data_IF_224488541218
#
_entry.id   IF_224488541218
#
_cell.length_a   1.000
_cell.length_b   1.000
_cell.length_c   1.000
_cell.angle_alpha   90.00
_cell.angle_beta   90.00
_cell.angle_gamma   90.00
#
_symmetry.space_group_name_H-M   'P 1'
#
loop_
_entity.id
_entity.type
_entity.pdbx_description
1 polymer ?
#
# COMPACT_ATOMS: atom_id res chain seq x y z
N UNK A 1 0.98 86.87 -43.43
CA UNK A 1 1.10 86.14 -42.05
C UNK A 1 0.79 84.81 -42.67
N UNK A 2 1.86 83.91 -42.47
CA UNK A 2 1.85 82.09 -42.17
C UNK A 2 1.51 81.70 -40.76
N UNK A 3 0.71 81.16 -40.75
CA UNK A 3 -0.10 80.24 -39.59
C UNK A 3 1.24 78.30 -40.08
N UNK A 4 2.27 78.20 -38.98
CA UNK A 4 2.46 76.92 -38.98
C UNK A 4 1.75 76.41 -38.57
N UNK A 5 1.47 75.20 -39.33
CA UNK A 5 0.77 73.63 -38.49
C UNK A 5 1.51 73.35 -37.94
N UNK A 6 1.65 72.81 -36.79
CA UNK A 6 2.78 71.68 -36.17
C UNK A 6 1.69 70.51 -35.49
N UNK A 7 1.77 69.19 -36.59
CA UNK A 7 1.23 68.24 -36.76
C UNK A 7 2.09 67.09 -35.32
N UNK A 8 1.22 67.10 -34.57
CA UNK A 8 2.33 66.23 -33.32
C UNK A 8 1.48 64.72 -33.57
N UNK A 9 2.25 63.67 -33.89
CA UNK A 9 2.43 62.69 -34.48
C UNK A 9 2.63 61.35 -32.85
N UNK A 10 1.52 61.16 -32.13
CA UNK A 10 1.33 60.18 -30.40
C UNK A 10 1.50 59.02 -31.54
N UNK A 11 2.86 58.43 -30.95
CA UNK A 11 3.48 56.94 -31.16
C UNK A 11 2.55 56.33 -30.11
N UNK A 12 1.76 55.43 -30.10
CA UNK A 12 0.90 54.51 -29.50
C UNK A 12 2.15 53.08 -29.10
N UNK A 13 3.02 52.95 -28.37
CA UNK A 13 3.48 51.54 -28.13
C UNK A 13 2.70 51.07 -27.38
N UNK A 14 2.19 49.84 -28.30
CA UNK A 14 1.71 48.92 -27.61
C UNK A 14 2.32 47.68 -27.38
N UNK A 15 2.35 47.71 -25.97
CA UNK A 15 3.15 46.15 -25.09
C UNK A 15 2.71 45.06 -25.31
N UNK A 16 2.61 44.28 -26.36
CA UNK A 16 2.22 42.84 -26.12
C UNK A 16 3.26 42.01 -25.31
N UNK A 17 2.35 41.98 -24.02
CA UNK A 17 2.86 41.08 -23.41
C UNK A 17 2.29 39.44 -23.70
N UNK A 18 3.47 39.56 -24.08
CA UNK A 18 3.63 37.54 -24.24
C UNK A 18 3.51 36.93 -22.68
N UNK A 19 2.57 36.46 -22.62
CA UNK A 19 2.61 35.21 -21.45
C UNK A 19 2.82 34.32 -21.88
N UNK A 20 4.61 34.09 -21.62
CA UNK A 20 4.70 32.95 -21.97
C UNK A 20 4.50 31.68 -20.95
N UNK A 21 3.49 30.95 -21.80
CA UNK A 21 3.31 29.72 -20.65
C UNK A 21 4.48 28.82 -20.15
N UNK A 22 5.05 29.09 -19.63
CA UNK A 22 6.51 28.02 -19.55
C UNK A 22 5.90 26.67 -18.64
N UNK A 23 5.49 25.46 -19.36
CA UNK A 23 5.10 24.57 -18.94
C UNK A 23 6.12 24.08 -17.99
N UNK A 24 5.87 23.77 -16.48
CA UNK A 24 7.39 23.18 -16.16
C UNK A 24 8.05 22.08 -16.86
N UNK A 25 9.01 21.92 -16.48
CA UNK A 25 9.83 20.69 -16.93
C UNK A 25 9.14 19.48 -16.53
N UNK A 26 9.48 18.14 -17.41
CA UNK A 26 9.26 17.07 -16.43
C UNK A 26 9.92 16.51 -15.65
N UNK A 27 9.66 15.95 -14.34
CA UNK A 27 10.39 15.57 -13.06
C UNK A 27 11.36 14.46 -13.91
N UNK A 28 12.85 14.54 -13.67
CA UNK A 28 13.80 13.73 -13.96
C UNK A 28 14.49 12.76 -12.88
N UNK A 29 14.08 12.76 -11.59
CA UNK A 29 14.65 12.09 -10.26
C UNK A 29 15.83 12.71 -10.22
N UNK A 30 15.51 14.32 -10.38
CA UNK A 30 16.35 15.23 -9.13
C UNK A 30 16.24 15.19 -7.34
N UNK A 31 17.03 16.29 -6.93
CA UNK A 31 16.54 16.38 -5.51
C UNK A 31 15.99 17.70 -5.56
N UNK A 32 15.01 17.49 -4.51
CA UNK A 32 14.47 18.54 -3.84
C UNK A 32 14.41 19.04 -2.33
N UNK A 33 14.11 20.20 -2.51
CA UNK A 33 14.23 20.84 -1.09
C UNK A 33 13.93 19.89 -0.05
N UNK A 34 13.87 19.89 1.16
CA UNK A 34 13.50 18.80 2.06
C UNK A 34 11.78 19.26 2.55
N UNK A 35 11.21 17.99 2.35
CA UNK A 35 10.19 18.00 2.55
C UNK A 35 8.99 17.88 4.16
N UNK A 36 7.96 18.10 4.18
CA UNK A 36 7.64 17.92 5.36
C UNK A 36 8.06 16.73 6.38
N UNK A 37 8.23 15.70 5.81
CA UNK A 37 8.95 14.62 6.02
C UNK A 37 10.25 14.10 5.57
N UNK A 38 11.16 13.36 5.92
CA UNK A 38 12.64 12.72 5.89
C UNK A 38 12.24 11.71 4.28
N UNK A 39 13.09 11.73 3.36
CA UNK A 39 13.00 11.00 2.22
C UNK A 39 11.50 10.78 1.49
N UNK A 40 10.84 11.50 1.11
CA UNK A 40 9.52 11.12 1.11
C UNK A 40 8.40 12.66 0.78
N UNK A 41 7.83 12.83 -0.47
CA UNK A 41 7.00 14.04 -0.55
C UNK A 41 5.28 13.49 -0.57
N UNK A 42 4.27 14.38 -0.69
CA UNK A 42 3.62 13.92 -1.85
C UNK A 42 3.33 14.61 -3.26
N UNK A 43 2.99 14.47 -4.18
CA UNK A 43 3.06 14.70 -5.57
C UNK A 43 3.40 16.63 -5.64
N UNK A 44 2.06 16.99 -5.28
CA UNK A 44 2.18 18.39 -5.50
C UNK A 44 3.05 19.12 -4.37
N UNK A 45 3.70 18.66 -3.51
CA UNK A 45 5.01 19.13 -3.05
C UNK A 45 5.83 18.86 -3.09
N UNK A 46 6.42 17.86 -4.07
CA UNK A 46 7.25 17.30 -4.76
C UNK A 46 7.71 18.54 -5.98
N UNK A 47 6.23 18.57 -6.68
CA UNK A 47 6.96 19.15 -8.00
C UNK A 47 6.89 21.04 -7.62
N UNK A 48 6.11 21.20 -6.34
CA UNK A 48 6.59 22.76 -5.76
C UNK A 48 7.87 22.98 -5.71
N UNK A 49 8.77 21.65 -4.61
CA UNK A 49 10.07 21.88 -4.00
C UNK A 49 11.07 21.75 -5.26
N UNK A 50 10.62 20.76 -6.42
CA UNK A 50 11.53 20.55 -7.51
C UNK A 50 11.62 21.33 -8.99
N UNK A 51 10.45 22.59 -9.23
CA UNK A 51 9.98 22.74 -10.39
C UNK A 51 9.81 22.19 -11.68
N UNK A 52 9.03 21.33 -11.03
CA UNK A 52 8.78 20.10 -12.26
C UNK A 52 7.14 19.86 -12.50
N UNK A 53 6.82 19.17 -13.22
CA UNK A 53 5.50 18.41 -13.08
C UNK A 53 5.86 16.91 -13.75
N UNK A 54 4.96 16.17 -12.59
CA UNK A 54 5.29 14.61 -12.58
C UNK A 54 4.17 13.70 -13.49
N UNK A 55 5.00 12.76 -13.85
CA UNK A 55 4.67 11.94 -15.15
C UNK A 55 4.36 10.34 -14.74
N UNK A 56 3.32 9.43 -14.38
CA UNK A 56 3.63 8.52 -14.71
C UNK A 56 3.87 7.25 -15.21
N UNK A 57 4.81 6.72 -14.76
CA UNK A 57 5.51 5.28 -15.77
C UNK A 57 5.24 4.61 -14.89
N UNK A 58 5.22 3.30 -15.29
CA UNK A 58 4.95 2.17 -15.07
C UNK A 58 6.20 0.52 -15.63
N UNK A 59 6.46 -0.42 -14.57
CA UNK A 59 7.15 -1.25 -15.19
C UNK A 59 6.65 -1.87 -16.63
N UNK A 60 7.65 -2.07 -17.73
CA UNK A 60 6.95 -2.94 -18.94
C UNK A 60 6.53 -3.85 -19.20
N UNK A 61 6.86 -4.90 -17.89
CA UNK A 61 6.40 -6.29 -17.75
C UNK A 61 5.61 -6.14 -17.02
N UNK A 62 5.02 -5.24 -16.63
CA UNK A 62 3.71 -5.08 -15.61
C UNK A 62 2.63 -6.29 -15.78
N UNK A 63 2.37 -5.99 -17.25
CA UNK A 63 1.44 -6.73 -17.71
C UNK A 63 1.49 -8.19 -17.52
N UNK A 64 2.81 -8.92 -18.09
CA UNK A 64 2.82 -10.45 -17.79
C UNK A 64 2.90 -10.41 -16.36
N UNK A 65 3.54 -9.56 -15.39
CA UNK A 65 3.85 -10.18 -14.14
C UNK A 65 2.03 -10.08 -13.72
N UNK A 66 1.30 -9.19 -14.05
CA UNK A 66 -0.24 -9.19 -13.46
C UNK A 66 -0.86 -10.39 -14.05
N UNK A 67 -0.59 -11.20 -15.17
CA UNK A 67 -1.45 -12.30 -15.01
C UNK A 67 -0.67 -13.88 -14.53
N UNK A 68 0.12 -13.40 -13.61
CA UNK A 68 0.70 -14.36 -13.05
C UNK A 68 -0.27 -14.32 -11.48
N UNK A 69 -0.80 -13.71 -11.65
CA UNK A 69 -1.58 -13.60 -10.21
C UNK A 69 -3.15 -13.83 -10.24
N UNK A 70 -3.25 -14.72 -9.74
CA UNK A 70 -4.80 -15.26 -9.93
C UNK A 70 -5.98 -14.68 -9.69
N UNK A 71 -6.85 -14.30 -10.44
CA UNK A 71 -8.06 -13.77 -10.07
C UNK A 71 -8.29 -12.13 -10.85
N UNK A 72 -6.55 -11.58 -11.05
CA UNK A 72 -6.79 -10.54 -11.31
C UNK A 72 -7.06 -10.32 -12.93
N UNK A 73 -8.13 -8.96 -13.34
CA UNK A 73 -8.32 -8.50 -14.67
C UNK A 73 -7.24 -7.93 -15.33
N UNK A 74 -7.69 -7.90 -16.65
CA UNK A 74 -6.36 -7.20 -17.40
C UNK A 74 -6.53 -5.32 -16.99
N UNK A 75 -5.18 -4.90 -16.93
CA UNK A 75 -5.00 -3.72 -16.03
C UNK A 75 -5.56 -2.42 -17.07
N UNK A 76 -5.98 -1.29 -16.46
CA UNK A 76 -5.90 -0.01 -16.84
C UNK A 76 -4.44 0.37 -17.08
N UNK A 77 -4.45 1.99 -17.19
CA UNK A 77 -3.58 2.88 -17.05
C UNK A 77 -2.77 2.89 -16.00
N UNK A 78 -1.12 3.23 -15.55
CA UNK A 78 -0.58 3.36 -14.75
C UNK A 78 -1.45 4.61 -13.69
N UNK A 79 -2.27 5.55 -14.15
CA UNK A 79 -2.97 6.67 -13.85
C UNK A 79 -4.17 6.50 -13.19
N UNK A 80 -4.51 5.23 -13.90
CA UNK A 80 -6.48 4.57 -13.50
C UNK A 80 -5.71 3.70 -11.87
N UNK A 81 -4.63 3.09 -11.89
CA UNK A 81 -3.99 2.59 -10.73
C UNK A 81 -3.85 2.77 -9.77
N UNK A 82 -2.20 4.02 -9.83
CA UNK A 82 -2.00 4.83 -8.61
C UNK A 82 -3.33 5.66 -8.11
N UNK A 83 -2.87 5.89 -6.62
CA UNK A 83 -3.79 6.92 -6.23
C UNK A 83 -3.88 8.43 -6.71
N UNK A 84 -4.95 9.59 -6.26
CA UNK A 84 -4.72 10.60 -7.45
C UNK A 84 -3.21 11.37 -7.17
N UNK A 85 -3.18 10.77 -5.68
CA UNK A 85 -1.77 11.39 -5.04
C UNK A 85 -0.66 10.39 -4.32
N UNK A 86 0.11 9.86 -5.33
CA UNK A 86 1.05 8.70 -4.76
C UNK A 86 1.41 9.11 -3.98
N UNK A 87 2.46 8.34 -3.40
CA UNK A 87 3.74 8.63 -2.40
C UNK A 87 4.90 8.29 -3.13
N UNK A 88 5.56 9.67 -3.02
CA UNK A 88 7.14 9.85 -3.91
C UNK A 88 8.11 9.51 -3.27
N UNK A 89 8.64 8.46 -3.11
CA UNK A 89 9.67 8.31 -2.58
C UNK A 89 11.40 8.29 -3.16
N UNK A 90 12.11 9.51 -2.45
CA UNK A 90 13.80 9.55 -2.40
C UNK A 90 14.63 8.24 -2.69
N UNK A 91 15.09 7.85 -3.82
CA UNK A 91 16.17 6.91 -3.94
C UNK A 91 17.11 7.35 -3.40
N UNK A 92 17.94 6.28 -2.70
CA UNK A 92 19.09 6.47 -1.98
C UNK A 92 20.04 7.33 -2.95
N UNK A 93 20.70 6.34 -3.70
CA UNK A 93 21.42 6.96 -4.71
C UNK A 93 21.12 7.43 -6.06
N UNK A 94 20.43 6.42 -6.37
CA UNK A 94 19.88 6.83 -8.09
C UNK A 94 18.25 6.50 -8.34
N UNK A 95 17.78 7.12 -9.44
CA UNK A 95 16.53 6.39 -9.89
C UNK A 95 16.74 4.69 -10.38
N UNK A 96 16.25 4.02 -9.99
CA UNK A 96 16.52 2.26 -10.65
C UNK A 96 15.89 2.19 -11.88
N UNK A 97 16.19 0.66 -12.33
CA UNK A 97 15.97 0.10 -13.66
C UNK A 97 15.12 -1.06 -13.46
N UNK A 98 13.59 -1.00 -14.10
CA UNK A 98 12.67 -2.08 -13.84
C UNK A 98 13.50 -3.74 -14.65
N UNK A 99 12.86 -4.35 -14.27
CA UNK A 99 13.12 -5.99 -14.25
C UNK A 99 13.76 -7.13 -13.19
N UNK A 100 13.74 -8.15 -13.57
CA UNK A 100 14.43 -8.68 -12.73
C UNK A 100 14.36 -9.48 -11.73
N UNK A 101 14.64 -10.29 -10.71
CA UNK A 101 13.96 -11.48 -9.58
C UNK A 101 15.02 -11.21 -8.59
N UNK A 102 14.88 -10.84 -7.49
CA UNK A 102 15.23 -10.92 -5.85
C UNK A 102 14.98 -12.37 -5.48
N UNK A 103 16.15 -12.95 -5.20
CA UNK A 103 16.19 -14.26 -5.10
C UNK A 103 17.21 -14.45 -3.66
N UNK A 104 16.19 -15.09 -2.80
CA UNK A 104 16.96 -15.07 -0.91
C UNK A 104 16.88 -16.73 -0.77
N UNK A 105 17.70 -16.93 -0.01
CA UNK A 105 17.71 -18.26 0.98
C UNK A 105 16.92 -17.95 2.21
N UNK A 106 15.78 -18.71 2.95
CA UNK A 106 15.31 -18.60 4.03
C UNK A 106 14.93 -19.82 4.41
N UNK A 107 14.76 -19.75 5.97
CA UNK A 107 14.64 -21.30 6.86
C UNK A 107 13.18 -21.34 7.32
N UNK A 108 12.42 -19.82 7.09
CA UNK A 108 11.02 -19.45 7.37
C UNK A 108 10.43 -19.95 6.92
N UNK A 109 9.73 -21.25 7.24
CA UNK A 109 8.45 -22.13 6.28
C UNK A 109 7.28 -21.84 6.86
N UNK A 110 7.21 -21.44 7.77
CA UNK A 110 5.67 -20.35 8.89
C UNK A 110 5.18 -19.56 8.27
N UNK A 111 3.62 -19.69 7.94
CA UNK A 111 3.37 -18.29 7.24
C UNK A 111 3.66 -16.84 8.17
N UNK A 112 3.77 -15.67 7.53
CA UNK A 112 4.12 -14.64 8.40
C UNK A 112 5.32 -14.42 9.04
N UNK A 113 6.38 -15.28 8.27
CA UNK A 113 7.81 -15.53 8.71
C UNK A 113 8.63 -15.16 7.81
N UNK A 114 8.34 -14.80 6.97
CA UNK A 114 8.91 -14.95 5.53
C UNK A 114 10.31 -13.49 6.04
N UNK A 115 11.37 -13.83 5.36
CA UNK A 115 12.28 -12.92 5.80
C UNK A 115 12.54 -11.92 4.45
N UNK A 116 11.29 -11.90 3.65
CA UNK A 116 11.45 -10.61 2.55
C UNK A 116 10.10 -9.96 2.99
N UNK A 117 9.61 -10.51 4.33
CA UNK A 117 8.42 -9.35 4.90
C UNK A 117 8.85 -7.62 4.85
N UNK A 118 10.30 -7.52 5.61
CA UNK A 118 10.92 -6.46 5.63
C UNK A 118 10.58 -4.96 3.93
N UNK A 119 10.71 -6.07 2.82
CA UNK A 119 10.83 -5.47 1.71
C UNK A 119 9.37 -5.04 1.10
N UNK A 120 8.44 -5.69 1.43
CA UNK A 120 7.45 -5.31 0.89
C UNK A 120 6.12 -5.13 1.86
N UNK A 121 6.46 -5.42 2.95
CA UNK A 121 5.35 -4.79 4.40
C UNK A 121 5.04 -3.18 4.46
N UNK A 122 3.91 -3.16 4.42
CA UNK A 122 3.32 -1.60 4.41
C UNK A 122 1.92 -1.19 6.03
N UNK A 123 2.11 -0.32 6.77
CA UNK A 123 1.26 0.00 7.14
C UNK A 123 0.62 1.19 7.12
N UNK A 124 -0.57 1.58 7.97
CA UNK A 124 -1.06 3.05 7.96
C UNK A 124 0.26 4.04 7.78
N UNK A 125 1.33 3.92 8.39
CA UNK A 125 2.39 5.15 8.80
C UNK A 125 3.55 4.34 8.97
N UNK A 126 4.73 4.50 9.11
CA UNK A 126 6.24 4.13 9.06
C UNK A 126 7.02 4.72 9.83
N UNK A 127 7.57 3.94 10.37
CA UNK A 127 9.37 5.14 10.83
C UNK A 127 10.19 5.57 9.71
N UNK A 128 10.36 6.49 9.39
CA UNK A 128 11.72 7.21 8.46
C UNK A 128 12.75 6.19 8.81
N UNK A 129 13.90 6.76 7.34
CA UNK A 129 14.66 5.53 7.31
C UNK A 129 15.74 5.92 8.31
N UNK A 130 15.87 7.15 9.17
CA UNK A 130 16.90 6.90 10.35
C UNK A 130 16.11 6.76 11.64
N UNK A 131 15.09 5.95 11.50
CA UNK A 131 14.11 5.40 12.65
C UNK A 131 13.93 6.44 13.81
N UNK A 132 13.75 7.63 13.39
CA UNK A 132 13.13 9.11 14.90
C UNK A 132 11.54 9.58 14.72
N UNK A 133 11.68 9.26 13.30
CA UNK A 133 9.91 10.40 12.72
C UNK A 133 9.03 9.17 12.53
N UNK A 134 7.90 9.32 13.29
CA UNK A 134 6.83 8.13 12.40
C UNK A 134 6.30 9.03 10.98
N UNK A 135 6.24 8.78 9.96
CA UNK A 135 6.10 9.13 8.73
C UNK A 135 4.49 8.46 8.08
N UNK A 136 3.77 9.35 7.15
CA UNK A 136 2.55 8.24 6.43
C UNK A 136 3.51 7.38 5.38
N UNK A 137 2.09 6.32 5.18
CA UNK A 137 3.00 5.72 4.65
C UNK A 137 1.59 5.38 3.55
N UNK A 138 1.33 4.23 4.11
CA UNK A 138 -0.80 3.87 3.36
C UNK A 138 -1.51 5.00 3.31
N UNK A 139 -1.63 5.70 4.79
CA UNK A 139 -2.32 6.92 5.18
C UNK A 139 -1.29 8.49 4.47
N UNK A 140 -2.21 9.10 3.88
CA UNK A 140 -1.31 10.14 3.19
C UNK A 140 -1.14 11.57 4.45
N UNK A 141 -2.13 11.30 5.56
CA UNK A 141 -1.48 11.91 6.70
C UNK A 141 -2.23 11.62 7.81
N UNK A 142 -1.79 11.85 9.24
CA UNK A 142 -2.25 11.76 10.18
C UNK A 142 -2.60 13.10 11.57
N UNK A 143 -3.45 13.15 12.00
CA UNK A 143 -3.60 14.21 13.13
C UNK A 143 -3.91 13.48 14.50
N UNK A 144 -3.78 14.04 15.73
CA UNK A 144 -4.15 14.52 16.92
C UNK A 144 -4.86 15.03 17.15
N UNK A 145 -5.69 14.87 18.10
CA UNK A 145 -6.72 15.68 18.90
C UNK A 145 -5.67 16.17 20.07
N UNK A 146 -6.04 17.43 20.36
CA UNK A 146 -5.21 18.27 21.84
C UNK A 146 -4.76 17.28 22.62
N UNK A 147 -6.01 16.38 23.76
CA UNK A 147 -5.29 15.35 24.34
C UNK A 147 -4.99 13.69 24.58
N UNK A 148 -4.97 13.50 23.08
CA UNK A 148 -4.24 12.17 22.51
C UNK A 148 -5.35 11.31 22.45
N UNK A 149 -6.79 11.53 22.54
CA UNK A 149 -7.98 10.26 22.66
C UNK A 149 -8.52 10.52 21.69
N UNK A 150 -8.50 11.17 20.45
CA UNK A 150 -8.37 10.62 18.61
C UNK A 150 -6.95 11.10 17.66
N UNK A 151 -7.06 9.88 17.25
CA UNK A 151 -6.54 9.86 16.01
C UNK A 151 -7.16 9.86 14.61
N UNK A 152 -7.13 10.67 13.73
CA UNK A 152 -7.52 10.63 12.63
C UNK A 152 -6.42 10.49 11.57
N UNK A 153 -6.64 9.65 10.31
CA UNK A 153 -5.95 9.17 9.67
C UNK A 153 -6.69 9.43 8.30
N UNK A 154 -5.73 10.42 7.61
CA UNK A 154 -5.97 10.61 6.06
C UNK A 154 -5.49 9.44 5.03
N UNK A 155 -6.54 8.92 4.43
CA UNK A 155 -6.01 8.34 3.35
C UNK A 155 -5.77 8.68 2.00
N UNK A 156 -5.09 7.81 0.90
CA UNK A 156 -4.86 8.45 -0.18
C UNK A 156 -6.26 7.97 -1.34
N UNK A 157 -6.81 9.31 -1.80
CA UNK A 157 -7.74 9.23 -2.25
C UNK A 157 -7.85 8.13 -3.50
N UNK A 158 -8.58 7.25 -3.81
CA UNK A 158 -8.42 6.47 -5.14
C UNK A 158 -7.04 5.10 -5.44
N UNK A 159 -6.85 4.91 -4.06
CA UNK A 159 -6.19 3.65 -3.65
C UNK A 159 -6.57 2.51 -3.53
N UNK A 160 -6.06 1.21 -4.39
CA UNK A 160 -6.61 0.21 -4.74
C UNK A 160 -5.78 -0.88 -4.03
N UNK A 161 -6.48 -1.79 -3.81
CA UNK A 161 -6.16 -3.31 -3.59
C UNK A 161 -5.22 -4.10 -4.76
N UNK A 162 -4.44 -4.60 -4.96
CA UNK A 162 -3.70 -5.65 -5.88
C UNK A 162 -4.70 -6.35 -6.29
N UNK A 163 -5.89 -6.76 -6.62
CA UNK A 163 -7.00 -7.22 -7.41
C UNK A 163 -7.80 -5.86 -8.05
N UNK A 164 -7.54 -4.40 -7.97
CA UNK A 164 -7.99 -3.51 -8.21
C UNK A 164 -9.00 -2.95 -7.19
N UNK A 165 -9.67 -3.41 -6.68
CA UNK A 165 -10.85 -2.94 -5.59
C UNK A 165 -10.40 -2.11 -4.89
N UNK A 166 -11.20 -0.83 -4.42
CA UNK A 166 -11.04 0.41 -3.76
C UNK A 166 -10.67 -0.01 -2.63
N UNK A 167 -9.77 0.77 -1.89
CA UNK A 167 -9.12 0.88 -0.66
C UNK A 167 -9.70 2.12 0.18
N UNK A 168 -10.87 1.59 1.33
CA UNK A 168 -11.41 3.21 1.92
C UNK A 168 -10.99 3.04 3.26
N UNK A 169 -12.00 4.01 3.88
CA UNK A 169 -12.02 3.81 5.14
C UNK A 169 -12.78 2.53 5.71
N UNK A 170 -13.71 2.55 5.33
CA UNK A 170 -14.39 1.27 5.42
C UNK A 170 -13.76 -0.06 5.59
N UNK A 171 -12.24 -0.50 4.84
CA UNK A 171 -11.78 -1.46 5.18
C UNK A 171 -10.58 -1.39 6.50
N UNK A 172 -10.41 -0.40 7.29
CA UNK A 172 -9.93 -0.23 8.47
C UNK A 172 -10.99 -0.34 9.34
N UNK A 173 -12.30 0.06 8.84
CA UNK A 173 -13.23 -0.08 10.34
C UNK A 173 -13.30 -1.57 10.28
N UNK A 174 -13.71 -1.97 9.17
CA UNK A 174 -13.78 -3.65 9.18
C UNK A 174 -12.54 -4.03 9.63
N UNK A 175 -11.18 -4.29 9.43
CA UNK A 175 -10.19 -4.68 10.10
C UNK A 175 -10.61 -4.54 11.41
N UNK A 176 -10.91 -3.97 12.32
CA UNK A 176 -11.02 -3.19 13.74
C UNK A 176 -12.41 -4.31 14.36
N UNK A 177 -13.64 -3.88 13.81
CA UNK A 177 -14.95 -4.24 14.41
C UNK A 177 -14.97 -6.00 13.73
N UNK A 178 -14.62 -6.28 12.71
CA UNK A 178 -15.19 -7.50 12.42
C UNK A 178 -13.76 -8.90 12.48
N UNK A 179 -12.76 -8.17 12.40
CA UNK A 179 -12.04 -9.51 12.19
C UNK A 179 -10.84 -9.16 13.84
N UNK A 180 -10.30 -8.09 14.32
CA UNK A 180 -9.75 -8.11 15.45
C UNK A 180 -10.49 -8.09 16.56
N UNK A 181 -11.74 -7.85 16.63
CA UNK A 181 -12.81 -7.90 17.81
C UNK A 181 -13.97 -9.25 17.36
N UNK A 182 -14.01 -10.04 16.36
CA UNK A 182 -14.66 -11.05 16.11
C UNK A 182 -14.00 -12.20 17.02
N UNK A 183 -14.71 -12.69 18.26
CA UNK A 183 -14.60 -13.92 18.70
C UNK A 183 -14.51 -15.37 17.88
N UNK A 184 -15.36 -15.26 17.05
CA UNK A 184 -14.79 -16.65 16.07
C UNK A 184 -13.79 -16.85 15.01
N UNK A 185 -12.91 -15.68 15.13
CA UNK A 185 -11.54 -15.94 14.20
C UNK A 185 -10.57 -15.58 15.16
N UNK A 186 -11.18 -14.78 16.59
CA UNK A 186 -10.21 -14.04 17.18
C UNK A 186 -10.09 -14.31 18.74
N UNK A 187 -9.80 -15.10 19.48
CA UNK A 187 -9.84 -15.44 20.95
C UNK A 187 -9.44 -14.06 21.67
N UNK A 188 -9.03 -13.33 21.24
CA UNK A 188 -8.41 -11.79 22.14
C UNK A 188 -7.74 -11.39 21.29
N UNK A 189 -7.99 -9.82 21.40
CA UNK A 189 -7.53 -8.80 20.75
C UNK A 189 -6.40 -8.43 20.86
N UNK A 190 -5.08 -8.02 19.82
CA UNK A 190 -4.01 -7.34 20.36
C UNK A 190 -4.11 -6.71 21.82
N UNK A 191 -3.32 -6.53 22.55
CA UNK A 191 -3.31 -5.73 23.80
C UNK A 191 -2.98 -4.43 23.48
N UNK A 192 -2.54 -3.89 22.39
CA UNK A 192 -2.38 -2.43 22.15
C UNK A 192 -3.42 -2.01 21.42
N UNK A 193 -4.50 -2.86 20.91
CA UNK A 193 -5.97 -2.37 20.83
C UNK A 193 -6.69 -2.06 21.96
N UNK A 194 -6.69 -2.11 22.73
CA UNK A 194 -6.94 -1.74 24.35
C UNK A 194 -6.30 -0.62 24.86
N UNK A 195 -7.38 0.43 25.79
CA UNK A 195 -6.54 2.00 25.89
C UNK A 195 -7.11 1.51 27.41
N UNK A 196 -6.57 1.78 28.13
CA UNK A 196 -7.28 1.43 30.15
C UNK A 196 -8.01 0.07 30.11
N UNK A 197 -7.66 -1.03 29.16
CA UNK A 197 -8.22 -2.62 29.05
C UNK A 197 -9.93 -2.08 28.59
N UNK A 198 -9.95 -0.57 27.47
CA UNK A 198 -11.30 -0.65 27.04
C UNK A 198 -11.01 -0.76 26.06
N UNK A 199 -11.75 -1.19 24.78
CA UNK A 199 -12.32 -1.25 23.40
C UNK A 199 -12.16 0.24 23.16
N UNK A 200 -11.54 0.41 21.95
CA UNK A 200 -11.27 2.02 21.57
C UNK A 200 -12.77 1.74 20.42
N UNK A 201 -13.16 3.24 19.70
CA UNK A 201 -13.66 2.98 18.62
C UNK A 201 -13.89 3.62 17.05
N UNK A 202 -13.68 2.73 16.13
CA UNK A 202 -13.82 3.29 14.62
C UNK A 202 -14.81 4.27 14.21
N UNK A 203 -14.67 5.24 13.65
CA UNK A 203 -15.59 5.98 12.83
C UNK A 203 -14.82 6.04 11.89
N UNK A 204 -15.74 5.73 10.57
CA UNK A 204 -15.89 5.89 8.91
C UNK A 204 -16.18 7.35 8.61
N UNK A 205 -15.50 8.58 8.97
CA UNK A 205 -15.87 10.02 8.66
C UNK A 205 -16.59 10.28 7.20
N UNK A 206 -15.72 9.73 6.19
CA UNK A 206 -15.48 9.33 4.72
C UNK A 206 -15.13 8.53 4.55
N UNK A 207 -14.96 8.29 2.84
CA UNK A 207 -14.53 7.09 2.28
C UNK A 207 -12.45 7.27 2.50
N UNK A 208 -12.19 8.21 2.62
CA UNK A 208 -10.58 8.63 2.38
C UNK A 208 -10.23 8.55 4.69
N UNK A 209 -11.12 9.12 5.13
CA UNK A 209 -10.79 9.55 6.57
C UNK A 209 -11.36 8.78 7.62
N UNK A 210 -10.87 8.09 8.39
CA UNK A 210 -11.08 7.39 9.34
C UNK A 210 -10.25 7.54 10.46
N UNK A 211 -11.13 7.73 11.98
CA UNK A 211 -11.12 8.44 13.01
C UNK A 211 -11.19 7.24 14.20
N UNK A 212 -9.58 6.91 15.08
CA UNK A 212 -9.57 5.88 16.12
C UNK A 212 -10.19 6.95 17.57
N UNK A 213 -11.22 6.62 18.04
CA UNK A 213 -11.34 7.13 19.80
C UNK A 213 -10.88 5.83 20.54
N UNK A 214 -9.78 6.56 21.32
CA UNK A 214 -9.66 6.31 22.28
C UNK A 214 -10.16 6.47 23.78
N UNK A 215 -10.42 5.69 24.85
CA UNK A 215 -11.13 5.77 26.04
C UNK A 215 -10.30 6.67 27.18
N UNK A 216 -8.76 6.64 26.78
CA UNK A 216 -7.51 7.21 27.60
C UNK A 216 -6.47 7.69 26.40
N UNK A 217 -5.74 9.02 26.93
CA UNK A 217 -4.51 9.52 26.31
C UNK A 217 -3.83 8.17 26.14
N UNK A 218 -3.36 7.65 24.46
CA UNK A 218 -2.26 6.91 24.67
C UNK A 218 -1.67 7.46 23.37
N UNK A 219 -0.77 8.36 23.20
CA UNK A 219 -0.05 8.69 22.01
C UNK A 219 0.98 7.86 21.52
N UNK A 220 1.61 6.83 22.39
CA UNK A 220 2.49 5.80 21.63
C UNK A 220 1.56 4.53 20.72
N UNK A 221 0.10 4.74 20.80
CA UNK A 221 -0.62 3.90 19.68
C UNK A 221 0.09 4.20 18.58
N UNK A 222 0.43 5.22 17.94
CA UNK A 222 0.97 5.90 16.48
C UNK A 222 2.11 4.60 15.88
N UNK A 223 3.38 4.97 17.16
CA UNK A 223 4.32 3.79 17.37
C UNK A 223 4.00 2.42 16.64
N UNK A 224 2.63 2.19 17.57
CA UNK A 224 2.10 0.62 17.64
C UNK A 224 1.80 0.31 15.89
N UNK A 225 0.73 1.57 15.27
CA UNK A 225 0.53 1.32 13.70
C UNK A 225 1.81 1.33 12.98
N UNK A 226 2.80 1.72 13.29
CA UNK A 226 4.34 2.12 12.41
C UNK A 226 4.75 0.77 12.44
N UNK A 227 4.68 -0.04 13.31
CA UNK A 227 5.89 -1.31 13.49
C UNK A 227 5.09 -2.74 13.92
N UNK A 228 3.98 -2.54 13.84
CA UNK A 228 2.87 -3.82 14.05
C UNK A 228 2.68 -4.65 12.49
N UNK A 229 2.85 -6.03 13.14
CA UNK A 229 2.79 -7.15 11.94
C UNK A 229 1.21 -7.30 11.95
N UNK A 230 0.87 -6.58 12.62
CA UNK A 230 -0.71 -6.83 12.19
C UNK A 230 -1.28 -5.34 11.23
N UNK A 231 -1.04 -4.86 9.66
CA UNK A 231 -1.82 -3.98 9.22
C UNK A 231 -3.10 -3.29 9.97
N UNK A 232 -3.20 -2.23 9.89
CA UNK A 232 -4.66 -1.49 10.54
C UNK A 232 -5.69 -1.36 9.63
N UNK A 233 -5.72 -2.96 8.66
CA UNK A 233 -6.61 -2.98 7.36
C UNK A 233 -6.70 -4.48 7.10
N UNK A 234 -8.03 -4.41 6.23
CA UNK A 234 -8.10 -5.62 5.47
C UNK A 234 -9.77 -5.39 4.49
N UNK A 235 -9.06 -6.53 3.35
CA UNK A 235 -9.85 -6.29 1.92
C UNK A 235 -11.32 -7.03 2.42
N UNK A 236 -12.54 -5.66 3.01
CA UNK A 236 -13.27 -5.77 3.42
C UNK A 236 -14.03 -6.77 2.07
N UNK A 237 -14.04 -6.32 0.71
CA UNK A 237 -14.92 -6.48 -0.53
C UNK A 237 -14.87 -7.82 -0.43
N UNK A 238 -13.60 -8.63 -0.36
CA UNK A 238 -13.37 -9.97 -0.18
C UNK A 238 -14.03 -11.14 1.12
N UNK A 239 -14.17 -10.11 2.29
CA UNK A 239 -14.11 -11.04 3.63
C UNK A 239 -15.24 -10.46 4.03
N UNK A 240 -16.19 -9.67 3.90
CA UNK A 240 -17.54 -9.38 4.09
C UNK A 240 -18.39 -10.53 3.80
N UNK A 241 -18.23 -10.99 2.19
CA UNK A 241 -18.69 -11.62 1.42
C UNK A 241 -19.22 -13.71 2.11
N UNK A 242 -17.74 -13.40 3.00
CA UNK A 242 -17.61 -15.10 3.76
C UNK A 242 -17.97 -14.76 5.38
N UNK A 243 -18.23 -13.24 5.99
CA UNK A 243 -18.86 -13.13 7.47
C UNK A 243 -19.61 -13.64 7.53
N UNK A 244 -20.58 -14.50 8.45
CA UNK A 244 -21.95 -14.99 8.43
C UNK A 244 -22.36 -13.86 9.26
N UNK A 245 -22.06 -12.79 10.04
CA UNK A 245 -22.87 -11.45 10.45
C UNK A 245 -22.98 -10.55 9.24
N UNK A 246 -21.94 -10.32 8.66
CA UNK A 246 -22.47 -9.27 7.41
C UNK A 246 -23.06 -10.22 5.99
N UNK A 247 -23.14 -11.51 5.94
CA UNK A 247 -23.45 -12.03 4.84
C UNK A 247 -23.99 -13.48 5.59
N UNK A 248 -25.87 -13.28 5.49
CA UNK A 248 -26.46 -14.68 5.46
C UNK A 248 -26.37 -15.95 4.95
N UNK A 249 -25.67 -15.61 3.64
CA UNK A 249 -25.15 -16.44 2.32
C UNK A 249 -23.86 -17.48 2.94
N UNK A 250 -22.99 -16.63 3.66
CA UNK A 250 -21.55 -16.57 4.23
C UNK A 250 -21.69 -18.03 4.07
N UNK A 251 -22.24 -18.84 5.06
CA UNK A 251 -21.46 -20.58 5.16
C UNK A 251 -21.99 -21.44 3.96
N UNK A 252 -23.20 -20.97 3.18
CA UNK A 252 -23.45 -21.69 1.88
C UNK A 252 -22.02 -21.36 0.52
N UNK A 253 -21.20 -20.18 0.86
CA UNK A 253 -20.63 -20.14 -0.36
C UNK A 253 -19.19 -20.75 0.58
N UNK A 254 -18.86 -20.90 1.75
CA UNK A 254 -17.73 -21.55 2.33
C UNK A 254 -18.16 -22.99 1.82
N UNK A 255 -18.98 -23.39 2.06
CA UNK A 255 -19.46 -25.05 1.82
C UNK A 255 -19.19 -25.29 0.64
N UNK A 256 -19.36 -24.58 -0.41
CA UNK A 256 -19.06 -24.15 -1.89
C UNK A 256 -17.74 -24.49 -2.06
N UNK A 257 -16.78 -24.16 -1.39
CA UNK A 257 -15.53 -24.28 -1.43
C UNK A 257 -14.41 -25.60 -0.50
N UNK A 258 -15.77 -25.96 0.33
CA UNK A 258 -15.27 -26.99 1.16
C UNK A 258 -14.76 -26.95 2.22
N UNK A 259 -15.04 -25.62 2.93
CA UNK A 259 -14.99 -25.27 4.13
C UNK A 259 -16.42 -25.47 4.77
N UNK A 260 -16.26 -25.75 6.26
CA UNK A 260 -17.58 -25.80 7.23
C UNK A 260 -18.47 -24.68 6.98
N UNK A 261 -17.71 -23.91 7.10
CA UNK A 261 -18.69 -22.34 7.87
C UNK A 261 -17.45 -20.78 6.86
N UNK A 262 -18.54 -19.45 7.10
CA UNK A 262 -17.84 -17.96 6.50
C UNK A 262 -16.74 -18.14 7.55
N UNK A 263 -16.33 -18.28 9.12
CA UNK A 263 -15.48 -18.32 9.72
C UNK A 263 -14.12 -19.35 9.39
N UNK A 264 -14.47 -20.64 8.99
CA UNK A 264 -13.78 -21.08 8.73
C UNK A 264 -13.00 -20.78 7.32
N UNK A 265 -13.34 -20.32 6.53
CA UNK A 265 -12.86 -19.50 5.47
C UNK A 265 -12.18 -18.06 5.68
N UNK A 266 -12.50 -17.36 6.68
CA UNK A 266 -11.84 -16.28 7.24
C UNK A 266 -10.47 -16.50 7.63
N UNK A 267 -10.76 -17.82 9.08
CA UNK A 267 -9.33 -18.19 9.57
C UNK A 267 -8.70 -18.57 8.35
N UNK A 268 -9.05 -19.05 7.52
CA UNK A 268 -7.48 -19.70 6.42
C UNK A 268 -7.38 -18.73 5.64
N UNK A 269 -7.75 -17.57 5.73
CA UNK A 269 -7.17 -16.48 5.32
C UNK A 269 -6.28 -15.77 5.61
N UNK A 270 -7.02 -15.14 6.95
CA UNK A 270 -6.52 -14.30 7.68
C UNK A 270 -5.76 -14.53 8.93
N UNK A 271 -5.93 -15.92 9.10
CA UNK A 271 -4.66 -16.42 10.45
C UNK A 271 -5.55 -16.05 11.63
N UNK A 272 -5.10 -16.64 12.67
CA UNK A 272 -5.06 -16.57 14.09
C UNK A 272 -3.94 -15.71 14.62
N UNK A 273 -3.04 -14.98 13.63
CA UNK A 273 -1.90 -14.40 13.82
C UNK A 273 -2.09 -12.70 12.92
N UNK A 274 -2.98 -12.65 12.09
CA UNK A 274 -3.44 -11.68 11.61
C UNK A 274 -1.96 -11.15 10.53
N UNK A 275 -1.05 -11.94 10.51
CA UNK A 275 -0.22 -12.41 9.13
C UNK A 275 -1.10 -12.32 7.38
N UNK A 276 -0.67 -10.33 7.41
CA UNK A 276 -1.30 -10.38 6.00
C UNK A 276 -0.38 -11.61 4.88
N UNK A 277 0.80 -11.55 5.06
CA UNK A 277 2.01 -12.16 3.99
C UNK A 277 1.35 -13.53 3.97
N UNK A 278 0.56 -14.16 5.11
CA UNK A 278 -0.27 -15.79 5.00
C UNK A 278 -0.18 -15.93 3.67
N UNK A 279 0.38 -16.59 2.77
CA UNK A 279 -0.17 -17.25 1.44
C UNK A 279 -1.57 -18.09 1.73
N UNK A 280 -2.88 -17.12 1.16
CA UNK A 280 -3.49 -17.70 0.72
C UNK A 280 -3.46 -19.41 1.34
N UNK A 281 -3.70 -20.05 2.50
CA UNK A 281 -3.31 -21.72 2.30
C UNK A 281 -4.37 -22.58 1.32
N UNK A 282 -5.24 -21.68 0.82
CA UNK A 282 -5.89 -22.32 -0.58
C UNK A 282 -4.67 -22.25 -2.04
N UNK A 283 -3.79 -21.25 -2.15
CA UNK A 283 -2.78 -21.80 -2.90
C UNK A 283 -1.63 -23.16 -3.01
N UNK A 284 -1.75 -23.61 -1.70
CA UNK A 284 -1.61 -24.94 -1.62
C UNK A 284 -2.59 -25.89 -1.86
N UNK A 285 -3.92 -25.55 -2.52
CA UNK A 285 -4.88 -26.42 -2.77
C UNK A 285 -5.16 -25.45 -3.85
N UNK A 286 -4.58 -25.86 -5.22
CA UNK A 286 -5.02 -25.31 -6.59
C UNK A 286 -6.64 -25.85 -7.12
N UNK A 287 -7.22 -26.91 -6.68
CA UNK A 287 -8.71 -26.85 -7.23
C UNK A 287 -9.74 -26.33 -6.54
N UNK A 288 -9.42 -26.25 -5.51
CA UNK A 288 -10.14 -24.70 -4.44
C UNK A 288 -9.97 -23.27 -4.88
N UNK A 289 -8.72 -23.01 -5.55
CA UNK A 289 -8.46 -21.74 -5.88
C UNK A 289 -9.50 -21.07 -6.95
N UNK A 290 -9.14 -22.39 -7.70
CA UNK A 290 -9.75 -22.06 -9.78
C UNK A 290 -11.39 -21.50 -9.21
N UNK A 291 -11.60 -21.97 -7.85
CA UNK A 291 -13.27 -21.01 -7.71
C UNK A 291 -13.53 -20.03 -6.73
N UNK A 292 -12.71 -19.13 -6.41
CA UNK A 292 -12.68 -18.08 -5.69
C UNK A 292 -12.52 -16.68 -6.33
N UNK A 293 -13.43 -15.85 -6.34
CA UNK A 293 -13.34 -14.57 -7.52
C UNK A 293 -11.67 -13.64 -7.43
N UNK A 294 -11.01 -14.06 -6.00
CA UNK A 294 -9.20 -13.84 -5.53
C UNK A 294 -8.71 -14.64 -4.73
N UNK A 295 -8.33 -15.48 -5.26
CA UNK A 295 -7.72 -16.92 -4.91
C UNK A 295 -6.24 -16.22 -4.16
N UNK A 296 -5.71 -15.30 -4.83
CA UNK A 296 -4.55 -14.56 -4.05
C UNK A 296 -5.17 -13.23 -2.64
N UNK A 297 -4.67 -13.47 -1.74
CA UNK A 297 -5.04 -12.66 -0.75
C UNK A 297 -4.87 -11.05 -1.26
N UNK A 298 -6.00 -10.43 -1.59
CA UNK A 298 -5.68 -8.88 -2.14
C UNK A 298 -4.69 -8.20 -0.66
N UNK A 299 -3.77 -7.37 -1.39
CA UNK A 299 -2.44 -6.74 -0.85
C UNK A 299 -2.54 -5.26 -1.18
N UNK A 300 -1.69 -4.68 -0.18
CA UNK A 300 -1.63 -3.20 -1.05
C UNK A 300 -0.05 -2.85 -0.41
N UNK A 301 0.80 -4.14 0.02
CA UNK A 301 2.47 -4.18 -0.40
C UNK A 301 2.72 -4.11 -1.66
N UNK A 302 4.02 -3.93 -1.64
CA UNK A 302 4.90 -3.71 -3.17
C UNK A 302 5.30 -4.81 -3.63
N UNK A 303 4.74 -6.53 -3.30
CA UNK A 303 4.67 -7.76 -3.80
C UNK A 303 3.64 -8.57 -3.24
N UNK A 304 3.55 -9.29 -3.87
CA UNK A 304 1.84 -10.45 -3.71
C UNK A 304 2.34 -12.08 -3.29
N UNK A 305 2.02 -12.56 -3.05
CA UNK A 305 2.38 -13.93 -2.75
C UNK A 305 1.56 -14.73 -4.11
N UNK A 306 2.10 -15.14 -4.72
CA UNK A 306 1.83 -15.92 -6.10
C UNK A 306 1.83 -17.69 -5.86
N UNK A 307 2.72 -17.47 -5.40
CA UNK A 307 2.81 -19.70 -5.00
C UNK A 307 3.37 -19.55 -3.87
N UNK A 308 3.20 -20.65 -2.77
CA UNK A 308 3.46 -21.30 -1.58
C UNK A 308 3.72 -22.60 -2.08
N UNK A 309 4.75 -23.18 -1.74
CA UNK A 309 5.44 -24.52 -1.86
C UNK A 309 6.10 -24.86 -0.59
N UNK A 310 6.54 -26.22 -0.17
CA UNK A 310 7.51 -26.87 0.85
C UNK A 310 8.96 -26.44 0.21
N UNK A 311 9.04 -26.06 -0.83
CA UNK A 311 10.52 -25.54 -1.68
C UNK A 311 10.59 -23.68 -1.33
N UNK A 312 9.63 -23.49 -0.97
CA UNK A 312 9.73 -21.80 -1.45
C UNK A 312 8.50 -20.77 -1.42
N UNK A 313 8.63 -19.41 -1.43
CA UNK A 313 7.57 -18.51 -2.24
C UNK A 313 8.37 -18.20 -3.26
N UNK A 314 6.95 -17.69 -3.66
CA UNK A 314 7.30 -16.60 -5.38
C UNK A 314 6.45 -15.84 -5.41
N UNK A 315 6.55 -14.33 -5.16
CA UNK A 315 6.34 -12.89 -4.43
C UNK A 315 5.95 -12.44 -6.30
N UNK A 316 5.17 -11.80 -6.84
CA UNK A 316 5.07 -10.74 -7.85
C UNK A 316 4.99 -9.42 -7.62
N UNK A 317 5.48 -8.43 -8.34
CA UNK A 317 5.38 -6.84 -8.46
C UNK A 317 3.66 -6.87 -8.21
N UNK A 318 3.23 -5.63 -7.26
CA UNK A 318 1.90 -5.17 -7.00
C UNK A 318 1.82 -4.65 -8.13
N UNK A 319 0.51 -4.55 -9.31
CA UNK A 319 0.56 -3.54 -10.13
C UNK A 319 -0.61 -2.73 -9.69
N UNK A 320 -0.89 -2.28 -8.43
CA UNK A 320 -1.32 -0.93 -8.01
C UNK A 320 -0.93 -0.85 -6.58
N UNK A 321 0.58 -0.68 -6.57
CA UNK A 321 1.47 -0.46 -5.41
C UNK A 321 1.32 1.63 -5.46
N UNK A 322 1.52 1.99 -4.71
CA UNK A 322 1.24 3.31 -4.74
C UNK A 322 2.12 4.22 -4.46
N UNK A 323 3.37 3.91 -4.71
CA UNK A 323 4.27 4.43 -4.28
C UNK A 323 5.18 4.53 -6.07
N UNK A 324 6.21 5.86 -6.04
CA UNK A 324 6.20 6.63 -7.25
C UNK A 324 7.80 6.63 -6.66
N UNK A 325 8.81 7.04 -7.24
CA UNK A 325 10.32 7.17 -7.34
C UNK A 325 9.95 9.04 -7.87
N UNK A 326 10.97 9.83 -7.08
CA UNK A 326 11.20 10.93 -7.71
C UNK A 326 11.42 11.35 -9.26
N UNK A 327 11.47 10.23 -10.14
CA UNK A 327 10.79 10.44 -11.97
C UNK A 327 9.42 10.30 -12.08
N UNK A 328 8.84 9.63 -11.17
CA UNK A 328 7.54 9.06 -11.62
C UNK A 328 7.36 7.49 -11.66
N UNK A 329 8.18 7.26 -11.78
CA UNK A 329 8.15 5.80 -11.58
C UNK A 329 7.32 5.24 -10.72
N UNK A 330 6.11 4.13 -11.02
CA UNK A 330 5.53 3.36 -10.34
C UNK A 330 6.64 2.30 -9.57
N UNK A 331 6.40 2.44 -8.20
CA UNK A 331 7.51 0.68 -7.26
C UNK A 331 6.83 -0.43 -7.90
N UNK A 332 7.06 -1.17 -7.05
CA UNK A 332 8.82 -1.75 -7.32
C UNK A 332 9.17 -1.63 -8.15
N UNK A 333 10.60 -1.90 -8.48
CA UNK A 333 11.02 -1.84 -9.74
C UNK A 333 11.33 -3.61 -9.90
N UNK A 334 11.43 -4.45 -9.14
CA UNK A 334 12.19 -5.79 -9.40
C UNK A 334 10.75 -6.38 -9.75
N UNK A 335 10.69 -7.51 -10.69
CA UNK A 335 9.62 -7.94 -11.34
C UNK A 335 8.74 -8.96 -10.20
N UNK A 336 9.73 -9.94 -9.52
CA UNK A 336 9.78 -11.21 -8.85
C UNK A 336 10.63 -11.03 -7.07
N UNK A 337 9.79 -11.78 -6.69
CA UNK A 337 11.18 -11.77 -5.31
C UNK A 337 10.79 -13.23 -5.45
N UNK A 338 12.53 -14.11 -4.98
CA UNK A 338 11.83 -15.86 -5.08
C UNK A 338 12.78 -16.21 -3.97
N UNK A 339 11.84 -16.44 -2.73
CA UNK A 339 12.25 -17.58 -1.30
C UNK A 339 12.40 -18.71 -1.50
N UNK A 340 13.60 -19.19 -1.58
CA UNK A 340 13.63 -20.73 -1.37
C UNK A 340 14.43 -21.41 0.44
N UNK A 341 13.32 -22.22 0.51
CA UNK A 341 13.76 -22.92 1.97
C UNK A 341 15.01 -23.47 1.75
N UNK A 342 15.71 -23.69 3.13
CA UNK A 342 16.92 -24.02 3.02
C UNK A 342 17.26 -24.37 4.66
N UNK A 343 16.69 -25.85 5.58
CA UNK A 343 16.78 -25.65 6.94
C UNK A 343 18.09 -25.62 7.26
N UNK A 344 19.42 -26.30 6.52
CA UNK A 344 20.69 -26.55 6.92
C UNK A 344 21.68 -25.30 6.87
N UNK A 345 22.17 -24.34 7.89
CA UNK A 345 22.69 -23.44 7.63
C UNK A 345 23.98 -23.89 6.68
N UNK A 346 24.63 -24.60 6.93
CA UNK A 346 25.86 -25.25 5.99
C UNK A 346 25.76 -24.94 4.15
N UNK A 347 24.38 -25.87 4.30
CA UNK A 347 23.82 -25.81 2.61
C UNK A 347 23.60 -23.80 2.30
N UNK A 348 23.22 -23.51 3.13
CA UNK A 348 22.77 -22.22 2.91
C UNK A 348 23.96 -21.25 2.66
N UNK A 349 24.59 -21.00 3.35
CA UNK A 349 26.30 -20.67 2.66
C UNK A 349 27.09 -21.10 1.95
N UNK A 350 26.61 -22.53 1.30
CA UNK A 350 27.41 -22.97 0.28
C UNK A 350 27.09 -22.09 -1.11
N UNK A 351 25.53 -22.10 -1.00
CA UNK A 351 24.43 -22.13 -2.07
C UNK A 351 25.11 -20.50 -2.26
N UNK A 352 25.06 -19.39 -1.25
CA UNK A 352 25.14 -18.03 -1.55
C UNK A 352 26.76 -17.83 -2.20
N UNK A 353 27.98 -18.76 -1.40
CA UNK A 353 29.25 -18.64 -2.28
C UNK A 353 29.40 -19.60 -3.56
N UNK A 354 28.50 -19.75 -3.93
CA UNK A 354 28.54 -20.64 -5.20
C UNK A 354 27.41 -19.72 -6.36
N UNK A 355 26.78 -18.79 -6.09
CA UNK A 355 25.65 -18.33 -6.77
C UNK A 355 24.51 -18.86 -6.46
#
# INVERSE_FOLDING_TARGET
>A
MVKKLILTLVFSFSVVVWSSNSFAAACSGGSAAAGKYPGQYEVSEYESAAGCSMSFSENPNIASINATIIGNGALGSVNDRLPSEPLVVVPYDSVGSYGGTFRMLSNATEAGTSDLLSTRHVNLVRYSDDLTTIVPNIAKDYEWNDDYTQLTFTLRKGHKWSDGAPFTSADVKFWYDHLMFDTNIREKPYSYLLVADERMTVDEIDEVTVRFNLPASKPGILAMFATSYCQGFAPKHLFSQYHPDLNSGADALAQAMGFENGYAVLTAYYGNSCWTDTPSPLLATPDKVANLPSAVYPSLESFITIEDTTEGRVYAANPYFFMVDTAGNQLPYIDYQNERYINENEIRILKLVNG
#
